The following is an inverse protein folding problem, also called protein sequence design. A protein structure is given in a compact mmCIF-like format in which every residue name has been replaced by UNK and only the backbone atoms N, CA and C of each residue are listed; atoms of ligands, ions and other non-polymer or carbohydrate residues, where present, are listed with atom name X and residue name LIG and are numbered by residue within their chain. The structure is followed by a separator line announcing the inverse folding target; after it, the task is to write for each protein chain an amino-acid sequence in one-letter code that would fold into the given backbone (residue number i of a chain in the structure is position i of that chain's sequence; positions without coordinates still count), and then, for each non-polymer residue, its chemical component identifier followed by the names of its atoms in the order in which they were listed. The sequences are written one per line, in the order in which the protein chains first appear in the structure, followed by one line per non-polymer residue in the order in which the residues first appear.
data_IF_381247517256
#
_entry.id   IF_381247517256
#
_cell.length_a   1.000
_cell.length_b   1.000
_cell.length_c   1.000
_cell.angle_alpha   90.00
_cell.angle_beta   90.00
_cell.angle_gamma   90.00
#
_symmetry.space_group_name_H-M   'P 1'
#
loop_
_entity.id
_entity.type
_entity.pdbx_description
1 polymer ?
#
# COMPACT_ATOMS: atom_id res chain seq x y z
N UNK A 1 37.27 7.53 19.62
CA UNK A 1 35.69 7.47 19.91
C UNK A 1 35.23 6.70 18.28
N UNK A 2 35.03 5.27 18.20
CA UNK A 2 34.35 4.57 17.54
C UNK A 2 32.62 5.44 17.37
N UNK A 3 32.25 6.02 15.97
CA UNK A 3 30.57 6.41 15.71
C UNK A 3 30.22 4.60 15.20
N UNK A 4 29.38 4.20 16.17
CA UNK A 4 28.32 3.43 15.76
C UNK A 4 27.99 3.51 14.21
N UNK A 5 27.92 3.56 12.88
CA UNK A 5 27.06 3.58 12.18
C UNK A 5 26.28 3.12 12.48
N UNK A 6 24.96 3.82 12.87
CA UNK A 6 23.29 3.56 12.87
C UNK A 6 23.15 2.80 11.27
N UNK A 7 23.79 1.43 11.40
CA UNK A 7 22.94 0.63 10.10
C UNK A 7 21.22 0.91 9.63
N UNK A 8 21.21 1.59 8.84
CA UNK A 8 19.40 2.09 8.58
C UNK A 8 18.68 0.52 8.40
N UNK A 9 17.89 -0.13 8.88
CA UNK A 9 17.29 -1.18 8.42
C UNK A 9 16.22 -0.99 8.21
N UNK A 10 16.49 -1.44 6.92
CA UNK A 10 15.23 -1.40 5.33
C UNK A 10 14.01 -2.15 6.13
N UNK A 11 12.61 -1.41 6.25
CA UNK A 11 11.96 -2.19 6.44
C UNK A 11 11.08 -3.23 5.23
N UNK A 12 11.70 -4.24 5.42
CA UNK A 12 11.41 -5.44 4.54
C UNK A 12 10.06 -5.74 5.05
N UNK A 13 8.64 -5.95 3.68
CA UNK A 13 7.65 -6.70 4.16
C UNK A 13 7.81 -8.10 4.38
N UNK A 14 7.12 -8.69 5.69
CA UNK A 14 7.28 -9.70 6.29
C UNK A 14 6.79 -10.57 5.59
N UNK A 15 7.32 -11.91 4.95
CA UNK A 15 7.03 -12.76 3.59
C UNK A 15 7.06 -12.59 2.31
N UNK A 16 8.21 -11.53 2.15
CA UNK A 16 8.64 -10.95 0.71
C UNK A 16 10.10 -11.37 1.05
N UNK A 17 10.27 -12.57 -0.55
CA UNK A 17 11.10 -12.84 -0.76
C UNK A 17 12.46 -11.77 -1.09
N UNK A 18 13.89 -12.48 -0.13
CA UNK A 18 14.68 -11.07 -1.04
C UNK A 18 16.13 -11.68 -2.17
N UNK A 19 16.49 -11.24 -2.62
CA UNK A 19 17.09 -11.47 -3.76
C UNK A 19 18.45 -11.84 -3.17
N UNK A 20 19.20 -12.71 -2.86
CA UNK A 20 20.32 -13.29 -2.37
C UNK A 20 21.64 -12.33 -3.58
N UNK A 21 22.56 -11.69 -2.80
CA UNK A 21 23.48 -10.45 -3.09
C UNK A 21 24.10 -11.35 -4.35
N UNK A 22 24.53 -12.62 -4.20
CA UNK A 22 25.07 -13.25 -5.71
C UNK A 22 24.27 -13.02 -6.93
N UNK A 23 22.71 -12.96 -6.52
CA UNK A 23 22.14 -13.09 -8.13
C UNK A 23 21.60 -11.47 -8.33
N UNK A 24 21.82 -10.34 -7.14
CA UNK A 24 21.90 -9.48 -7.56
C UNK A 24 22.59 -8.92 -9.11
N UNK A 25 21.95 -8.42 -9.90
CA UNK A 25 22.76 -7.89 -10.88
C UNK A 25 22.60 -6.22 -11.37
N UNK A 26 23.44 -5.68 -12.10
CA UNK A 26 23.55 -4.52 -12.85
C UNK A 26 22.94 -4.35 -13.14
N UNK A 27 21.62 -2.92 -13.65
CA UNK A 27 21.40 -2.39 -14.54
C UNK A 27 21.88 -1.55 -15.32
N UNK A 28 22.14 -1.31 -16.80
CA UNK A 28 22.46 -0.14 -16.88
C UNK A 28 21.45 0.13 -18.10
N UNK A 29 20.30 -0.01 -17.95
CA UNK A 29 19.31 0.47 -18.89
C UNK A 29 18.50 1.89 -18.32
N UNK A 30 18.62 1.92 -17.14
CA UNK A 30 17.88 3.23 -16.25
C UNK A 30 19.02 4.66 -16.57
N UNK A 31 18.56 5.60 -17.22
CA UNK A 31 19.41 6.61 -17.20
C UNK A 31 19.03 7.70 -16.00
N UNK A 32 17.82 7.41 -15.19
CA UNK A 32 17.14 8.61 -14.63
C UNK A 32 18.03 8.98 -13.31
N UNK A 33 18.54 9.92 -12.85
CA UNK A 33 19.11 10.09 -10.93
C UNK A 33 18.74 8.98 -10.30
N UNK A 34 19.39 9.63 -9.01
CA UNK A 34 18.21 8.66 -7.62
C UNK A 34 17.24 9.88 -7.16
N UNK A 35 17.45 10.91 -7.44
CA UNK A 35 16.65 12.27 -7.05
C UNK A 35 14.96 11.89 -7.90
N UNK A 36 15.51 11.74 -9.34
CA UNK A 36 14.73 11.96 -10.25
C UNK A 36 13.56 9.89 -10.32
N UNK A 37 14.00 9.34 -9.56
CA UNK A 37 13.50 8.21 -9.77
C UNK A 37 12.57 8.64 -8.20
N UNK A 38 12.61 8.95 -7.14
CA UNK A 38 11.79 9.56 -6.29
C UNK A 38 10.81 10.56 -6.66
N UNK A 39 11.32 11.28 -7.27
CA UNK A 39 10.31 12.34 -7.80
C UNK A 39 9.80 10.88 -8.72
N UNK A 40 9.60 10.84 -9.62
CA UNK A 40 8.71 10.16 -10.56
C UNK A 40 8.00 9.65 -9.93
N UNK A 41 7.89 8.54 -8.82
CA UNK A 41 8.14 7.59 -7.68
C UNK A 41 6.81 8.63 -6.89
N UNK A 42 7.02 9.56 -6.96
CA UNK A 42 6.09 10.14 -5.90
C UNK A 42 5.10 10.94 -6.63
N UNK A 43 5.58 11.52 -7.63
CA UNK A 43 4.34 11.98 -8.86
C UNK A 43 3.28 11.28 -9.39
N UNK A 44 3.83 9.11 -9.47
CA UNK A 44 2.87 8.34 -9.69
C UNK A 44 1.87 7.95 -8.34
N UNK A 45 2.60 8.31 -7.20
CA UNK A 45 1.43 7.94 -6.19
C UNK A 45 0.49 9.40 -6.18
N UNK A 46 0.67 10.46 -6.29
CA UNK A 46 -0.28 11.67 -6.43
C UNK A 46 -1.43 11.13 -7.65
N UNK A 47 -0.97 10.48 -8.55
CA UNK A 47 -1.92 10.24 -9.25
C UNK A 47 -2.68 9.03 -9.47
N UNK A 48 -2.35 8.37 -8.57
CA UNK A 48 -3.06 7.08 -7.92
C UNK A 48 -3.73 8.08 -6.77
N UNK A 49 -4.24 8.73 -6.23
CA UNK A 49 -4.68 9.40 -5.24
C UNK A 49 -3.89 8.64 -3.75
N UNK A 50 -2.83 8.46 -3.95
CA UNK A 50 -2.13 8.28 -2.45
C UNK A 50 -1.21 9.47 -1.88
N UNK A 51 -1.59 10.22 -0.89
CA UNK A 51 -0.61 10.82 -0.22
C UNK A 51 0.06 10.71 0.74
N UNK A 52 -0.68 9.76 1.21
CA UNK A 52 0.61 8.97 2.74
C UNK A 52 1.17 8.22 2.25
N UNK A 53 1.93 8.27 1.70
CA UNK A 53 3.48 6.76 2.04
C UNK A 53 4.65 7.32 1.79
N UNK A 54 5.47 6.13 1.97
CA UNK A 54 6.65 6.20 2.71
C UNK A 54 7.54 5.28 1.56
N UNK A 55 8.99 5.27 2.03
CA UNK A 55 9.95 4.94 1.01
C UNK A 55 11.18 4.35 2.04
N UNK A 56 11.49 3.04 2.06
CA UNK A 56 12.46 2.87 3.14
C UNK A 56 13.60 2.32 2.79
N UNK A 57 14.79 2.38 2.53
CA UNK A 57 15.79 1.69 1.87
C UNK A 57 17.03 1.50 2.87
N UNK A 58 18.05 1.09 2.54
CA UNK A 58 19.37 0.78 3.52
C UNK A 58 20.30 2.07 3.28
N UNK A 59 19.83 2.99 3.14
CA UNK A 59 20.91 4.06 3.29
C UNK A 59 20.28 5.31 4.08
N UNK A 60 21.11 6.17 4.26
CA UNK A 60 20.77 7.07 5.05
C UNK A 60 19.65 8.20 4.74
N UNK A 61 18.56 8.55 5.35
CA UNK A 61 17.49 9.55 4.80
C UNK A 61 17.68 10.79 4.76
N UNK A 62 17.66 12.20 4.11
CA UNK A 62 17.80 13.69 4.76
C UNK A 62 16.50 13.74 6.03
N UNK A 63 16.95 14.48 6.99
CA UNK A 63 16.23 14.81 8.13
C UNK A 63 15.21 15.49 7.85
N UNK A 64 15.43 16.78 7.21
CA UNK A 64 14.20 17.37 6.47
C UNK A 64 13.23 16.72 5.41
N UNK A 65 13.75 15.65 4.57
CA UNK A 65 12.46 14.95 3.93
C UNK A 65 13.22 13.69 3.68
N UNK A 66 12.17 12.72 4.53
CA UNK A 66 12.61 11.47 5.00
C UNK A 66 12.20 10.76 3.67
N UNK A 67 11.70 11.10 2.86
CA UNK A 67 11.31 10.03 1.37
C UNK A 67 12.37 10.14 0.62
N UNK A 68 13.61 11.36 1.04
CA UNK A 68 14.66 11.28 0.16
C UNK A 68 16.11 10.61 0.85
N UNK A 69 17.00 9.36 0.65
CA UNK A 69 18.04 9.23 0.89
C UNK A 69 19.36 10.83 0.15
N UNK A 70 20.09 10.54 1.09
CA UNK A 70 21.80 11.19 0.48
C UNK A 70 21.77 11.12 -0.88
N UNK A 71 22.32 12.19 -2.01
CA UNK A 71 22.04 12.11 -3.56
C UNK A 71 23.56 10.73 -3.43
N UNK A 72 24.38 10.81 -3.23
CA UNK A 72 25.64 9.79 -3.37
C UNK A 72 25.54 8.12 -2.65
N UNK A 73 24.13 7.82 -2.02
CA UNK A 73 24.28 7.21 -0.95
C UNK A 73 24.29 5.98 -1.63
N UNK A 74 25.00 4.82 -1.32
CA UNK A 74 25.44 3.22 -1.62
C UNK A 74 25.64 2.64 -0.28
N UNK A 75 24.26 2.13 0.06
CA UNK A 75 24.21 1.09 1.46
C UNK A 75 24.56 -0.36 0.59
N UNK A 76 25.48 -0.80 1.50
CA UNK A 76 25.01 -2.27 1.70
C UNK A 76 23.69 -3.04 0.80
N UNK A 77 23.00 -2.91 1.71
CA UNK A 77 21.59 -3.46 0.87
C UNK A 77 20.95 -2.39 0.01
N UNK A 78 21.00 -2.89 -1.39
CA UNK A 78 20.84 -2.13 -2.60
C UNK A 78 18.99 -2.04 -2.45
N UNK A 79 18.15 -2.63 -1.32
CA UNK A 79 16.50 -2.71 -1.64
C UNK A 79 16.13 -1.29 -1.54
N UNK A 80 15.15 -1.31 -1.61
CA UNK A 80 14.23 -0.25 -1.84
C UNK A 80 12.72 -0.55 -1.53
N UNK A 81 11.96 -0.54 -0.68
CA UNK A 81 10.58 -0.23 0.08
C UNK A 81 9.57 0.66 -0.35
N UNK A 82 8.45 0.63 -0.99
CA UNK A 82 7.25 1.52 -0.96
C UNK A 82 6.71 0.97 -0.29
N UNK A 83 6.02 2.11 0.67
CA UNK A 83 4.51 1.15 1.56
C UNK A 83 3.72 2.56 1.06
N UNK A 84 2.47 2.32 1.40
CA UNK A 84 1.51 3.11 1.63
C UNK A 84 0.15 2.91 1.71
N UNK A 85 -1.33 3.86 2.07
CA UNK A 85 -2.44 3.38 2.88
C UNK A 85 -2.91 3.90 1.36
N UNK A 86 -4.36 2.80 1.00
CA UNK A 86 -5.39 3.20 0.24
C UNK A 86 -6.73 2.45 0.85
N UNK A 87 -7.44 3.15 1.20
CA UNK A 87 -9.06 2.20 1.84
C UNK A 87 -8.83 1.68 2.62
N UNK A 88 -7.82 2.10 3.80
CA UNK A 88 -8.15 1.99 4.80
C UNK A 88 -7.10 0.39 5.22
N UNK A 89 -6.68 0.27 4.20
CA UNK A 89 -5.35 -1.00 3.98
C UNK A 89 -4.17 -0.78 3.15
N UNK A 90 -3.20 -1.63 4.09
CA UNK A 90 -1.84 -1.29 4.30
C UNK A 90 -1.08 -1.88 2.84
N UNK A 91 -0.53 -1.49 1.88
CA UNK A 91 0.08 -1.82 0.89
C UNK A 91 1.99 -1.69 0.79
N UNK A 92 2.43 -2.63 0.16
CA UNK A 92 3.94 -2.54 0.11
C UNK A 92 4.49 -3.33 -1.47
N UNK A 93 5.45 -2.69 -1.89
CA UNK A 93 6.13 -3.03 -2.79
C UNK A 93 7.54 -3.45 -2.45
N UNK A 94 8.23 -4.28 -2.99
CA UNK A 94 9.73 -3.82 -2.61
C UNK A 94 10.24 -4.27 -3.31
N UNK A 95 11.67 -3.76 -3.92
CA UNK A 95 12.27 -4.13 -4.94
C UNK A 95 14.36 -4.16 -4.23
N UNK A 96 14.50 -5.06 -4.46
CA UNK A 96 16.39 -5.49 -4.38
C UNK A 96 17.09 -6.76 -5.35
N UNK A 97 16.75 -6.40 -6.83
CA UNK A 97 16.81 -7.43 -7.76
C UNK A 97 18.25 -6.55 -8.36
N UNK A 98 18.91 -5.79 -7.98
CA UNK A 98 19.80 -5.00 -8.73
C UNK A 98 20.57 -4.24 -7.60
N UNK A 99 21.94 -4.34 -7.88
CA UNK A 99 23.02 -4.04 -6.87
C UNK A 99 22.95 -2.66 -6.80
N UNK A 100 22.28 -1.36 -7.83
CA UNK A 100 21.92 -0.34 -7.19
C UNK A 100 20.88 -0.07 -6.78
N UNK A 101 20.98 1.15 -5.53
CA UNK A 101 19.35 1.46 -4.66
C UNK A 101 18.50 2.13 -6.28
N UNK A 102 19.42 2.84 -6.78
CA UNK A 102 18.70 3.48 -7.87
C UNK A 102 17.81 2.79 -8.77
N UNK A 103 18.43 1.84 -9.28
CA UNK A 103 18.11 0.82 -10.15
C UNK A 103 16.97 -0.11 -9.71
N UNK A 104 16.14 -0.43 -8.00
CA UNK A 104 15.99 -0.93 -7.49
C UNK A 104 14.21 0.36 -7.27
N UNK A 105 14.41 1.12 -6.43
CA UNK A 105 13.79 2.46 -6.53
C UNK A 105 13.07 2.51 -8.07
N UNK A 106 13.79 2.92 -8.87
CA UNK A 106 13.01 3.02 -10.64
C UNK A 106 12.22 1.49 -10.64
N UNK A 107 12.90 0.81 -10.66
CA UNK A 107 11.77 -0.74 -10.40
C UNK A 107 10.60 -0.40 -10.07
N UNK A 108 10.44 0.12 -8.75
CA UNK A 108 9.04 0.23 -8.19
C UNK A 108 8.24 1.48 -8.67
N UNK A 109 9.17 2.80 -8.70
CA UNK A 109 8.31 3.39 -10.24
C UNK A 109 7.66 2.68 -11.16
N UNK A 110 8.08 1.91 -11.84
CA UNK A 110 7.81 1.27 -13.04
C UNK A 110 6.39 0.43 -12.55
N UNK A 111 6.76 -0.21 -11.72
CA UNK A 111 6.11 -0.95 -11.66
C UNK A 111 4.52 -0.10 -10.87
N UNK A 112 4.49 0.90 -9.95
CA UNK A 112 3.62 1.51 -9.81
C UNK A 112 2.64 2.23 -10.97
N UNK A 113 3.27 2.77 -11.74
CA UNK A 113 3.26 3.37 -12.79
C UNK A 113 2.41 2.37 -13.83
N UNK A 114 2.58 1.11 -13.94
CA UNK A 114 2.14 0.21 -14.71
C UNK A 114 0.68 -0.29 -14.25
N UNK A 115 0.99 -0.78 -13.05
CA UNK A 115 -0.40 -0.73 -12.49
C UNK A 115 -1.52 0.10 -12.55
N UNK A 116 -1.13 1.60 -12.23
CA UNK A 116 -2.29 2.74 -12.32
C UNK A 116 -2.75 2.84 -13.62
N UNK A 117 -2.32 2.37 -14.75
CA UNK A 117 -2.32 2.20 -15.90
C UNK A 117 -3.31 0.94 -16.56
N UNK A 118 -3.14 0.29 -15.58
CA UNK A 118 -4.41 -1.10 -15.49
C UNK A 118 -5.53 -0.73 -15.16
N UNK A 119 -5.41 0.03 -14.29
CA UNK A 119 -6.32 0.10 -13.00
C UNK A 119 -7.32 1.27 -14.08
N UNK A 120 -6.45 2.08 -14.73
CA UNK A 120 -7.13 3.05 -15.24
C UNK A 120 -8.42 2.78 -16.89
N UNK A 121 -7.89 1.05 -17.35
CA UNK A 121 -8.54 1.07 -18.72
C UNK A 121 -9.92 0.38 -18.56
N UNK A 122 -10.61 0.56 -18.87
CA UNK A 122 -12.34 0.31 -19.26
C UNK A 122 -12.53 -1.01 -19.30
N UNK A 123 -12.05 -1.81 -18.10
CA UNK A 123 -11.71 -3.13 -17.97
C UNK A 123 -12.44 -3.64 -16.35
N UNK A 124 -13.77 -4.30 -16.68
CA UNK A 124 -14.10 -4.45 -14.90
C UNK A 124 -13.32 -5.74 -15.02
N UNK A 125 -12.70 -5.63 -13.86
CA UNK A 125 -12.19 -6.52 -13.20
C UNK A 125 -12.82 -7.01 -11.88
N UNK A 126 -12.56 -7.68 -11.20
CA UNK A 126 -13.31 -8.22 -9.47
C UNK A 126 -12.75 -7.85 -8.67
N UNK A 127 -11.14 -7.37 -8.81
CA UNK A 127 -10.01 -6.42 -7.72
C UNK A 127 -9.64 -5.52 -8.31
N UNK A 128 -9.10 -4.17 -7.61
CA UNK A 128 -8.18 -3.38 -7.38
C UNK A 128 -6.89 -4.14 -8.36
N UNK A 129 -6.13 -3.57 -9.44
CA UNK A 129 -4.58 -3.59 -10.02
C UNK A 129 -3.81 -3.94 -8.57
N UNK A 130 -3.89 -2.75 -7.44
CA UNK A 130 -2.99 -3.34 -6.38
C UNK A 130 -3.14 -3.81 -5.27
N UNK A 131 -4.80 -4.60 -5.69
CA UNK A 131 -4.69 -5.75 -4.29
C UNK A 131 -3.36 -7.29 -4.09
N UNK A 132 -2.66 -7.17 -5.08
CA UNK A 132 -1.89 -8.26 -4.92
C UNK A 132 -0.25 -7.59 -3.54
N UNK A 133 -0.57 -6.66 -3.77
CA UNK A 133 0.41 -5.52 -3.37
C UNK A 133 -0.38 -5.48 -1.43
N UNK A 134 -1.22 -5.63 -1.44
CA UNK A 134 -1.43 -5.41 0.22
C UNK A 134 -1.32 -6.42 0.92
N UNK A 135 -1.00 -5.62 2.18
CA UNK A 135 -0.01 -6.18 3.63
C UNK A 135 -1.25 -6.91 4.33
N UNK A 136 -0.99 -8.63 4.68
CA UNK A 136 -1.48 -9.49 5.84
C UNK A 136 -2.13 -8.56 6.88
N UNK A 137 -2.99 -8.48 7.70
CA UNK A 137 -3.03 -7.94 8.88
C UNK A 137 -1.82 -8.27 9.84
N UNK A 138 -1.40 -7.44 10.70
CA UNK A 138 -0.15 -7.08 11.56
C UNK A 138 0.94 -6.99 11.01
N UNK A 139 1.04 -7.19 9.48
CA UNK A 139 2.42 -6.59 8.91
C UNK A 139 2.57 -4.99 9.43
N UNK A 140 2.77 -5.12 10.84
CA UNK A 140 2.69 -3.26 11.57
C UNK A 140 3.87 -2.69 10.93
N UNK A 141 3.81 -1.59 10.87
CA UNK A 141 4.67 -0.49 10.24
C UNK A 141 5.57 -0.42 11.69
N UNK A 142 6.63 -0.77 12.17
CA UNK A 142 6.89 -0.55 13.33
C UNK A 142 7.95 1.06 13.72
N UNK A 143 7.56 2.18 12.50
CA UNK A 143 8.00 3.31 12.56
C UNK A 143 6.50 4.63 12.52
N UNK A 144 5.24 4.22 12.13
CA UNK A 144 4.17 5.39 12.30
C UNK A 144 3.02 4.73 13.88
N UNK A 145 3.82 5.53 14.53
CA UNK A 145 2.60 5.88 15.64
C UNK A 145 1.76 6.46 15.08
N UNK A 146 1.27 6.57 14.11
CA UNK A 146 -0.30 7.17 13.98
C UNK A 146 -1.03 6.38 14.97
N UNK A 147 -1.45 7.23 16.27
CA UNK A 147 -2.52 6.70 16.71
C UNK A 147 -3.87 6.44 15.82
N UNK A 148 -3.90 5.09 15.55
CA UNK A 148 -4.79 5.04 14.98
C UNK A 148 -6.30 5.42 15.75
N UNK A 149 -7.17 6.53 15.09
CA UNK A 149 -8.51 6.25 15.93
C UNK A 149 -8.93 4.96 15.96
N UNK A 150 -9.66 4.19 16.97
CA UNK A 150 -10.20 3.15 16.42
C UNK A 150 -10.86 2.98 15.38
N UNK A 151 -10.63 2.45 14.39
CA UNK A 151 -11.97 1.97 13.53
C UNK A 151 -12.83 1.49 14.10
N UNK A 152 -14.23 2.24 14.40
CA UNK A 152 -15.14 1.80 13.90
C UNK A 152 -15.61 0.06 13.43
N UNK A 153 -15.00 -0.84 13.99
CA UNK A 153 -15.07 -2.07 13.36
C UNK A 153 -16.69 -2.32 13.93
N UNK A 154 -17.43 -1.85 13.28
CA UNK A 154 -18.80 -1.84 13.68
C UNK A 154 -19.10 -3.29 13.38
N UNK A 155 -19.48 -4.36 14.36
CA UNK A 155 -19.63 -5.34 14.15
C UNK A 155 -20.85 -5.60 12.64
N UNK A 156 -21.07 -6.44 12.03
CA UNK A 156 -21.66 -7.11 10.69
C UNK A 156 -23.16 -5.91 11.35
N UNK A 157 -23.55 -6.61 12.43
CA UNK A 157 -25.36 -6.08 12.61
C UNK A 157 -24.87 -4.82 12.72
N UNK A 158 -24.28 -3.75 13.20
CA UNK A 158 -23.95 -2.45 13.44
C UNK A 158 -23.72 -1.53 12.27
N UNK A 159 -23.57 -2.10 11.07
CA UNK A 159 -23.15 -1.85 9.96
C UNK A 159 -24.03 -2.20 8.81
N UNK A 160 -25.54 -2.82 9.34
CA UNK A 160 -26.49 -2.85 8.34
C UNK A 160 -27.39 -1.98 9.55
N UNK A 161 -27.38 -1.67 10.58
CA UNK A 161 -28.49 -1.22 11.50
C UNK A 161 -29.66 -1.94 12.21
N UNK A 162 -29.04 -3.54 12.19
CA UNK A 162 -29.97 -4.74 12.81
C UNK A 162 -29.20 -4.99 14.26
N UNK A 163 -30.17 -5.95 15.05
CA UNK A 163 -30.04 -6.64 15.86
C UNK A 163 -29.23 -7.76 15.58
N UNK A 164 -28.28 -8.07 16.59
CA UNK A 164 -27.73 -9.07 16.75
C UNK A 164 -27.75 -10.55 16.50
N UNK A 165 -29.25 -10.76 16.91
CA UNK A 165 -30.24 -12.08 16.32
C UNK A 165 -31.20 -11.45 15.45
N UNK A 166 -31.03 -10.34 14.23
CA UNK A 166 -31.91 -10.40 13.64
C UNK A 166 -32.11 -11.36 12.58
N UNK A 167 -33.84 -11.73 12.21
CA UNK A 167 -34.05 -12.66 11.40
C UNK A 167 -33.33 -12.36 10.07
N UNK A 168 -33.57 -13.46 9.12
CA UNK A 168 -32.52 -13.26 7.95
C UNK A 168 -33.38 -12.40 7.00
N UNK A 169 -34.76 -12.14 6.93
CA UNK A 169 -35.59 -11.56 6.58
C UNK A 169 -35.53 -9.96 6.80
N UNK A 170 -35.08 -9.61 7.92
CA UNK A 170 -34.81 -8.49 8.21
C UNK A 170 -33.24 -7.97 7.92
N UNK A 171 -32.39 -9.06 7.80
CA UNK A 171 -31.10 -8.23 7.26
C UNK A 171 -31.12 -7.97 5.81
N UNK A 172 -31.70 -8.81 5.07
CA UNK A 172 -31.53 -8.57 3.42
C UNK A 172 -32.47 -7.33 3.33
N UNK A 173 -33.33 -6.96 3.99
CA UNK A 173 -34.35 -5.87 3.69
C UNK A 173 -33.29 -4.61 4.20
N UNK A 174 -32.57 -4.80 5.22
CA UNK A 174 -31.32 -3.48 5.82
C UNK A 174 -30.83 -3.71 4.37
N UNK A 175 -30.07 -4.31 4.10
CA UNK A 175 -28.54 -4.48 3.56
C UNK A 175 -29.20 -3.75 1.80
N UNK A 176 -30.56 -4.56 1.79
CA UNK A 176 -30.81 -3.77 0.11
C UNK A 176 -30.98 -2.71 0.57
N UNK A 177 -31.63 -1.85 1.45
CA UNK A 177 -31.99 -0.78 1.38
C UNK A 177 -30.98 0.16 1.13
N UNK A 178 -29.48 -0.15 2.33
CA UNK A 178 -28.54 0.40 2.39
C UNK A 178 -27.44 0.52 1.24
N UNK A 179 -27.35 -0.89 0.12
CA UNK A 179 -26.74 -1.03 -1.17
C UNK A 179 -27.67 0.24 -1.67
N UNK A 180 -28.87 0.19 -1.95
CA UNK A 180 -29.41 1.49 -2.43
C UNK A 180 -28.93 2.69 -2.30
N UNK A 181 -28.96 2.87 -1.37
CA UNK A 181 -28.42 4.20 -0.59
C UNK A 181 -26.83 4.71 -1.13
N UNK A 182 -26.28 3.80 -0.97
CA UNK A 182 -24.63 3.50 -0.91
C UNK A 182 -24.05 2.98 -2.41
N UNK A 183 -25.06 2.95 -3.32
CA UNK A 183 -24.85 2.37 -4.89
C UNK A 183 -24.22 3.68 -5.68
N UNK A 184 -22.55 3.17 -6.17
CA UNK A 184 -21.74 3.92 -6.80
C UNK A 184 -22.40 4.99 -7.88
N UNK A 185 -23.52 4.44 -8.63
CA UNK A 185 -24.41 4.35 -9.46
C UNK A 185 -25.04 5.87 -9.21
N UNK A 186 -25.97 5.45 -8.07
CA UNK A 186 -26.39 7.21 -7.16
C UNK A 186 -25.42 8.23 -6.82
N UNK A 187 -24.14 8.28 -6.95
CA UNK A 187 -23.13 9.01 -6.45
C UNK A 187 -23.32 8.54 -4.40
N UNK A 188 -23.48 7.01 -4.45
CA UNK A 188 -23.33 6.20 -2.82
C UNK A 188 -21.57 6.40 -2.97
N UNK A 189 -21.20 6.34 -1.39
CA UNK A 189 -19.90 6.01 -1.01
C UNK A 189 -19.79 4.19 -1.28
N UNK A 190 -18.88 4.34 -2.30
CA UNK A 190 -18.45 2.76 -2.76
C UNK A 190 -17.40 1.95 -1.14
N UNK A 191 -16.97 2.47 -0.83
CA UNK A 191 -16.37 1.84 0.77
C UNK A 191 -17.38 1.58 1.76
N UNK A 192 -18.42 2.53 1.74
CA UNK A 192 -19.66 1.85 2.73
C UNK A 192 -20.77 0.95 1.73
N UNK A 193 -20.95 1.02 0.57
CA UNK A 193 -21.16 0.12 -0.46
C UNK A 193 -20.78 -1.59 -0.06
N UNK A 194 -19.51 -1.39 -0.34
CA UNK A 194 -18.30 -2.48 0.13
C UNK A 194 -19.03 -3.09 1.57
N UNK A 195 -18.70 -2.41 2.63
CA UNK A 195 -19.17 -2.83 4.02
C UNK A 195 -20.25 -3.32 3.97
N UNK A 196 -21.15 -2.89 3.76
CA UNK A 196 -22.83 -3.78 3.64
C UNK A 196 -22.87 -4.74 3.10
N UNK A 197 -21.73 -5.06 1.59
CA UNK A 197 -22.21 -6.73 1.34
C UNK A 197 -21.54 -6.85 1.92
N UNK A 198 -20.04 -7.35 2.83
CA UNK A 198 -19.60 -7.95 3.67
C UNK A 198 -20.23 -8.35 5.13
N UNK A 199 -20.81 -7.24 5.61
CA UNK A 199 -21.91 -7.61 6.34
C UNK A 199 -23.13 -7.88 6.28
N UNK A 200 -23.76 -8.15 5.39
CA UNK A 200 -24.64 -8.95 4.97
C UNK A 200 -24.25 -10.91 4.57
N UNK A 201 -23.24 -10.64 4.27
CA UNK A 201 -22.45 -11.96 3.73
C UNK A 201 -22.48 -12.85 5.11
N UNK A 202 -21.75 -12.02 6.13
CA UNK A 202 -21.00 -12.79 7.28
C UNK A 202 -22.68 -13.29 8.06
N UNK A 203 -23.44 -12.10 7.99
CA UNK A 203 -24.36 -12.40 8.78
C UNK A 203 -25.48 -13.76 8.57
N UNK A 204 -25.72 -13.97 7.22
CA UNK A 204 -26.22 -15.09 6.64
C UNK A 204 -25.35 -16.02 6.51
N UNK A 205 -24.31 -16.60 6.62
CA UNK A 205 -23.58 -17.73 6.51
C UNK A 205 -23.64 -18.38 7.74
#
# INVERSE_FOLDING_TARGET
MQQTKQESRIDWPTGFDRTPAAEQTRNNRFKKSLRQSIDDLADEFERVGVDDWRLSTGAEHQKENPRYPYADASPDDPGAVARWRMDGEQYAVACDRYSGLRDNIRTLYLYIREKRKMENRPVATGESEFANARLPPGDDDRGMVVARPPADEKEPHEVLGVAPEAPEGVIKAAARELKKENHPDNGGDTTAFKRVVSAETELLE
#
